data_IF_214412956446
#
_entry.id   IF_214412956446
#
_cell.length_a   1.000
_cell.length_b   1.000
_cell.length_c   1.000
_cell.angle_alpha   90.00
_cell.angle_beta   90.00
_cell.angle_gamma   90.00
#
_symmetry.space_group_name_H-M   'P 1'
#
loop_
_entity.id
_entity.type
_entity.pdbx_description
1 polymer ?
#
# COMPACT_ATOMS: atom_id res chain seq x y z
N UNK A 1 -2.50 16.28 10.28
CA UNK A 1 -2.09 15.15 10.11
C UNK A 1 -3.07 13.63 9.27
N UNK A 2 -2.60 13.20 8.43
CA UNK A 2 -3.12 11.97 7.63
C UNK A 2 -3.11 10.64 8.01
N UNK A 3 -4.85 10.59 9.06
CA UNK A 3 -4.86 8.51 9.68
C UNK A 3 -4.86 8.04 8.77
N UNK A 4 -4.88 8.13 7.49
CA UNK A 4 -5.65 7.43 6.35
C UNK A 4 -4.27 6.79 5.53
N UNK A 5 -3.26 7.90 5.48
CA UNK A 5 -2.16 7.36 5.42
C UNK A 5 -0.92 6.66 6.10
N UNK A 6 -1.59 7.38 7.31
CA UNK A 6 -0.43 6.21 8.48
C UNK A 6 -1.22 4.81 8.32
N UNK A 7 -2.80 4.64 8.55
CA UNK A 7 -3.09 3.00 8.65
C UNK A 7 -2.77 2.56 7.28
N UNK A 8 -2.87 2.61 6.08
CA UNK A 8 -2.05 2.72 5.03
C UNK A 8 -0.92 1.73 5.19
N UNK A 9 0.59 2.72 5.70
CA UNK A 9 1.49 2.69 5.98
C UNK A 9 1.53 1.16 7.26
N UNK A 10 0.79 1.40 8.29
CA UNK A 10 0.60 0.07 9.22
C UNK A 10 0.30 -0.63 8.57
N UNK A 11 -0.38 -0.93 7.86
CA UNK A 11 -1.29 -1.99 6.75
C UNK A 11 0.04 -3.13 6.28
N UNK A 12 0.40 -2.12 5.30
CA UNK A 12 1.60 -2.90 4.79
C UNK A 12 3.05 -3.05 5.37
N UNK A 13 3.34 -2.58 6.37
CA UNK A 13 3.90 -3.11 7.52
C UNK A 13 3.97 -4.52 8.13
N UNK A 14 2.60 -4.76 8.46
CA UNK A 14 1.82 -5.77 9.20
C UNK A 14 1.66 -7.03 8.23
N UNK A 15 1.56 -6.70 7.02
CA UNK A 15 0.84 -7.78 6.10
C UNK A 15 2.65 -7.99 5.50
N UNK A 16 3.20 -6.97 4.82
CA UNK A 16 4.63 -7.53 4.48
C UNK A 16 5.86 -7.86 5.67
N UNK A 17 5.37 -8.08 7.16
CA UNK A 17 6.81 -8.35 7.87
C UNK A 17 7.42 -7.45 7.99
N UNK A 18 6.96 -6.46 7.60
CA UNK A 18 8.31 -5.41 7.81
C UNK A 18 8.40 -4.65 8.80
N UNK A 19 9.17 -4.12 9.36
CA UNK A 19 9.21 -2.96 10.64
C UNK A 19 8.73 -1.54 9.76
N UNK A 20 8.10 -1.05 10.58
CA UNK A 20 6.89 0.06 10.02
C UNK A 20 8.60 1.05 10.05
N UNK A 21 9.26 1.20 10.40
CA UNK A 21 10.66 2.04 10.76
C UNK A 21 11.24 2.57 9.70
N UNK A 22 11.09 1.01 8.87
CA UNK A 22 11.56 1.10 7.26
C UNK A 22 10.94 1.63 6.62
N UNK A 23 9.77 1.78 6.43
CA UNK A 23 8.61 2.16 5.77
C UNK A 23 8.51 3.65 5.27
N UNK A 24 9.35 4.12 4.10
CA UNK A 24 8.94 5.54 3.59
C UNK A 24 8.52 6.17 2.78
N UNK A 25 7.75 6.98 2.51
CA UNK A 25 6.86 7.29 1.39
C UNK A 25 7.97 7.07 -0.29
N UNK A 26 9.36 7.36 0.10
CA UNK A 26 9.80 7.47 -1.21
C UNK A 26 10.57 5.77 -1.42
N UNK A 27 10.41 5.20 0.07
CA UNK A 27 11.03 3.44 -0.82
C UNK A 27 10.67 2.93 -1.38
N UNK A 28 11.83 2.26 -2.18
CA UNK A 28 11.36 1.16 -3.31
C UNK A 28 10.89 -0.12 -2.59
N UNK A 29 10.34 -0.14 -3.24
CA UNK A 29 8.87 -2.25 -2.40
C UNK A 29 10.25 -3.00 -2.53
N UNK A 30 10.87 -3.20 -3.41
CA UNK A 30 11.75 -4.43 -3.46
C UNK A 30 13.39 -3.98 -2.59
N UNK A 31 13.59 -2.89 -2.28
CA UNK A 31 14.59 -2.37 -1.45
C UNK A 31 14.39 -2.60 0.29
N UNK A 32 12.70 -2.64 0.69
CA UNK A 32 12.50 -2.91 1.43
C UNK A 32 11.99 -4.01 1.92
N UNK A 33 12.12 -4.84 0.59
CA UNK A 33 12.23 -6.68 0.87
C UNK A 33 10.36 -7.09 0.78
N UNK A 34 9.65 -5.81 -0.44
CA UNK A 34 8.00 -6.67 -0.73
C UNK A 34 8.66 -6.70 -1.87
N UNK A 35 8.42 -7.97 -2.71
CA UNK A 35 8.36 -8.83 -3.79
C UNK A 35 7.01 -8.67 -4.73
N UNK A 36 6.97 -9.31 -5.28
CA UNK A 36 5.81 -9.20 -6.17
C UNK A 36 4.77 -9.99 -5.56
N UNK A 37 4.77 -11.39 -4.76
CA UNK A 37 3.94 -11.44 -4.53
C UNK A 37 3.13 -10.81 -2.92
N UNK A 38 4.41 -10.61 -2.11
CA UNK A 38 3.65 -9.89 -0.92
C UNK A 38 3.23 -8.95 -1.21
N UNK A 39 3.52 -7.95 -2.52
CA UNK A 39 2.95 -7.16 -2.97
C UNK A 39 1.29 -7.21 -2.77
N UNK A 40 1.35 -8.30 -3.83
CA UNK A 40 -0.22 -8.83 -4.36
C UNK A 40 -1.01 -8.85 -3.00
N UNK A 41 -0.46 -9.69 -1.93
CA UNK A 41 -1.18 -9.86 -0.80
C UNK A 41 -1.57 -8.36 0.09
N UNK A 42 -0.34 -7.60 0.29
CA UNK A 42 -0.65 -6.17 0.72
C UNK A 42 -1.96 -5.65 0.28
N UNK A 43 -2.00 -5.62 -1.32
CA UNK A 43 -3.23 -4.91 -1.65
C UNK A 43 -4.25 -5.40 -1.42
N UNK A 44 -4.11 -6.66 -1.50
CA UNK A 44 -5.60 -7.66 -1.16
C UNK A 44 -5.81 -7.02 0.45
N UNK A 45 -5.01 -7.20 0.96
CA UNK A 45 -5.73 -6.77 2.19
C UNK A 45 -6.15 -5.32 2.74
N UNK A 46 -5.39 -4.36 1.91
CA UNK A 46 -6.03 -3.22 1.33
C UNK A 46 -7.34 -3.33 0.91
N UNK A 47 -7.83 -3.61 0.19
CA UNK A 47 -8.68 -3.98 -0.42
C UNK A 47 -9.49 -4.01 0.44
N UNK A 48 -9.68 -5.16 1.21
CA UNK A 48 -10.72 -5.75 1.81
C UNK A 48 -10.82 -4.68 3.03
N UNK A 49 -9.94 -4.40 3.60
CA UNK A 49 -9.94 -3.31 5.13
C UNK A 49 -10.80 -1.83 4.47
N UNK A 50 -10.82 -1.64 3.42
CA UNK A 50 -11.36 -0.36 2.82
C UNK A 50 -12.48 -0.61 1.84
N UNK A 51 -12.55 -1.86 1.70
CA UNK A 51 -13.72 -1.95 0.49
C UNK A 51 -13.49 -1.52 -0.27
N UNK A 52 -12.40 -1.57 -1.33
CA UNK A 52 -11.94 -0.79 -2.29
C UNK A 52 -11.57 -1.96 -3.62
N UNK A 53 -11.76 -1.29 -4.77
CA UNK A 53 -10.85 -2.42 -5.64
C UNK A 53 -9.59 -1.35 -6.06
N UNK A 54 -8.85 -2.07 -6.76
CA UNK A 54 -7.68 -1.62 -7.24
C UNK A 54 -7.17 -2.41 -8.27
N UNK A 55 -7.08 -2.02 -9.63
CA UNK A 55 -7.10 -2.58 -10.81
C UNK A 55 -5.34 -3.14 -10.74
N UNK A 56 -5.08 -4.39 -11.66
CA UNK A 56 -4.30 -4.96 -11.68
C UNK A 56 -3.06 -3.70 -12.70
N UNK A 57 -3.92 -3.21 -13.63
CA UNK A 57 -3.15 -2.01 -14.47
C UNK A 57 -2.38 -0.76 -13.56
N UNK A 58 -3.28 -0.58 -12.11
CA UNK A 58 -2.63 0.61 -11.55
C UNK A 58 -1.41 -0.15 -10.96
N UNK A 59 -1.55 -1.46 -10.56
CA UNK A 59 -0.51 -1.77 -9.79
C UNK A 59 0.80 -2.46 -10.73
N UNK A 60 0.94 -1.69 -11.91
CA UNK A 60 1.69 -2.38 -12.91
C UNK A 60 3.20 -1.28 -12.77
N UNK A 61 2.41 -0.10 -12.79
CA UNK A 61 3.70 0.94 -12.38
C UNK A 61 4.03 1.53 -10.62
N UNK A 62 3.55 0.51 -10.44
CA UNK A 62 3.92 0.85 -8.52
C UNK A 62 5.09 -0.08 -8.19
N UNK A 63 5.87 1.14 -8.02
CA UNK A 63 7.39 0.69 -7.63
C UNK A 63 7.78 1.71 -5.92
N UNK A 64 7.03 2.61 -5.84
CA UNK A 64 7.11 3.12 -4.01
C UNK A 64 6.15 2.93 -3.41
N UNK A 65 5.93 3.10 -2.21
CA UNK A 65 5.47 2.76 -1.33
C UNK A 65 4.11 4.21 -1.16
N UNK A 66 4.56 5.28 -1.76
CA UNK A 66 4.04 6.84 -2.21
C UNK A 66 2.75 6.47 -3.18
N UNK A 67 3.08 5.47 -4.15
CA UNK A 67 2.56 5.06 -5.13
C UNK A 67 0.79 4.92 -4.33
N UNK A 68 1.25 3.30 -3.58
CA UNK A 68 0.21 2.13 -2.78
C UNK A 68 -0.30 3.60 -2.30
N UNK A 69 0.00 4.17 -1.70
CA UNK A 69 -0.46 5.22 -0.89
C UNK A 69 -1.52 6.38 -1.59
N UNK A 70 -0.84 6.74 -2.45
CA UNK A 70 -1.59 7.24 -3.63
C UNK A 70 -3.09 6.55 -3.88
N UNK A 71 -2.54 5.41 -4.76
CA UNK A 71 -4.26 4.76 -5.41
C UNK A 71 -5.70 4.25 -4.31
N UNK A 72 -4.54 3.88 -3.20
CA UNK A 72 -5.44 3.58 -2.25
C UNK A 72 -6.30 4.44 -1.71
N UNK A 73 -5.60 6.04 -1.40
CA UNK A 73 -6.31 7.11 -0.69
C UNK A 73 -7.49 7.73 -2.00
N UNK A 74 -7.17 7.71 -2.76
CA UNK A 74 -7.70 8.06 -4.54
C UNK A 74 -9.22 7.38 -4.47
N UNK A 75 -8.85 5.85 -3.99
CA UNK A 75 -10.13 4.89 -4.15
C UNK A 75 -11.14 4.74 -2.81
N UNK A 76 -10.20 5.17 -2.05
CA UNK A 76 -11.18 5.49 -0.32
C UNK A 76 -11.73 7.00 -0.06
N UNK A 77 -11.88 7.97 -1.73
CA UNK A 77 -11.78 9.25 -0.85
C UNK A 77 -13.33 8.99 -2.60
N UNK A 78 -12.81 8.19 -3.53
CA UNK A 78 -14.06 8.07 -4.36
C UNK A 78 -15.61 7.34 -4.06
N UNK A 79 -15.01 6.34 -2.85
CA UNK A 79 -15.89 6.02 -1.98
C UNK A 79 -16.77 7.05 -0.62
N UNK A 80 -16.36 7.41 -0.39
CA UNK A 80 -16.73 8.38 0.58
C UNK A 80 -17.08 9.58 -0.36
#
# INVERSE_FOLDING_TARGET
>A
MSTLEQEIIDTIAEEGGIDIECIHLDSDLYSIGIDSLSALEIIAALEIKYNIRISEYDLKNVNQIREIVQIVSKEVKKRG
#
